data_IF_420812634071
#
_entry.id   IF_420812634071
#
_cell.length_a   1.000
_cell.length_b   1.000
_cell.length_c   1.000
_cell.angle_alpha   90.00
_cell.angle_beta   90.00
_cell.angle_gamma   90.00
#
_symmetry.space_group_name_H-M   'P 1'
#
loop_
_entity.id
_entity.type
_entity.pdbx_description
1 polymer ?
#
# COMPACT_ATOMS: atom_id res chain seq x y z
N UNK A 1 7.31 -30.20 -10.46
CA UNK A 1 8.04 -29.09 -10.07
C UNK A 1 8.27 -29.17 -8.65
N UNK A 2 9.42 -28.44 -7.72
CA UNK A 2 8.89 -28.84 -6.41
C UNK A 2 8.07 -27.56 -5.46
N UNK A 3 6.95 -28.17 -4.75
CA UNK A 3 6.23 -26.69 -4.37
C UNK A 3 7.07 -25.33 -4.00
N UNK A 4 8.61 -25.30 -3.56
CA UNK A 4 9.30 -24.17 -3.52
C UNK A 4 9.39 -23.70 -4.99
N UNK A 5 9.86 -23.93 -6.03
CA UNK A 5 9.99 -23.30 -7.21
C UNK A 5 9.19 -22.79 -7.97
N UNK A 6 7.60 -23.77 -7.32
CA UNK A 6 6.13 -23.34 -7.97
C UNK A 6 6.01 -21.83 -6.85
N UNK A 7 5.90 -21.76 -6.18
CA UNK A 7 5.70 -20.54 -4.83
C UNK A 7 6.56 -19.26 -5.10
N UNK A 8 7.57 -19.44 -6.21
CA UNK A 8 8.96 -18.28 -5.95
C UNK A 8 8.30 -17.90 -7.40
N UNK A 9 7.63 -18.68 -8.89
CA UNK A 9 7.81 -18.28 -9.64
C UNK A 9 5.88 -17.77 -9.84
N UNK A 10 4.98 -18.13 -8.86
CA UNK A 10 3.89 -17.30 -9.11
C UNK A 10 4.43 -16.14 -8.25
N UNK A 11 5.09 -16.02 -7.25
CA UNK A 11 5.45 -14.76 -6.94
C UNK A 11 6.04 -13.61 -7.69
N UNK A 12 7.03 -14.65 -8.14
CA UNK A 12 7.93 -13.53 -9.04
C UNK A 12 6.41 -13.13 -10.45
N UNK A 13 5.96 -13.35 -11.08
CA UNK A 13 4.42 -13.66 -11.57
C UNK A 13 3.76 -12.68 -11.12
N UNK A 14 3.24 -12.46 -10.13
CA UNK A 14 2.76 -11.98 -9.54
C UNK A 14 3.17 -10.22 -8.66
N UNK A 15 4.70 -10.27 -8.67
CA UNK A 15 5.33 -9.25 -8.25
C UNK A 15 5.26 -8.16 -9.56
N UNK A 16 4.97 -8.58 -10.94
CA UNK A 16 5.48 -7.95 -12.06
C UNK A 16 3.56 -7.43 -12.53
N UNK A 17 2.55 -7.80 -12.14
CA UNK A 17 1.64 -7.49 -11.99
C UNK A 17 0.81 -6.51 -10.91
N UNK A 18 2.05 -6.32 -9.67
CA UNK A 18 1.52 -5.56 -8.72
C UNK A 18 0.78 -4.31 -8.33
N UNK A 19 1.23 -3.29 -9.63
CA UNK A 19 0.53 -2.23 -9.86
C UNK A 19 -0.74 -2.03 -10.66
N UNK A 20 -1.25 -3.13 -10.61
CA UNK A 20 -2.61 -3.30 -11.29
C UNK A 20 -3.66 -3.76 -10.63
N UNK A 21 -3.10 -4.27 -8.96
CA UNK A 21 -3.65 -4.56 -7.97
C UNK A 21 -5.42 -4.03 -7.49
N UNK A 22 -4.70 -2.98 -7.36
CA UNK A 22 -6.25 -1.78 -6.90
C UNK A 22 -7.26 -2.29 -8.36
N UNK A 23 -6.64 -2.56 -9.61
CA UNK A 23 -7.85 -2.22 -10.68
C UNK A 23 -8.81 -3.60 -10.27
N UNK A 24 -8.00 -4.69 -9.97
CA UNK A 24 -8.97 -6.17 -9.31
C UNK A 24 -9.57 -5.65 -8.41
N UNK A 25 -9.18 -4.88 -7.04
CA UNK A 25 -9.49 -4.61 -5.92
C UNK A 25 -11.07 -3.85 -6.11
N UNK A 26 -11.06 -2.81 -7.42
CA UNK A 26 -12.38 -2.12 -6.99
C UNK A 26 -13.75 -2.54 -8.36
N UNK A 27 -12.84 -3.55 -9.50
CA UNK A 27 -13.86 -4.64 -9.51
C UNK A 27 -14.40 -5.78 -9.15
N UNK A 28 -13.16 -6.12 -7.91
CA UNK A 28 -14.07 -6.93 -6.95
C UNK A 28 -15.17 -6.08 -5.77
N UNK A 29 -15.08 -4.93 -5.73
CA UNK A 29 -15.68 -3.86 -4.90
C UNK A 29 -17.41 -3.42 -5.14
N UNK A 30 -17.49 -4.09 -6.68
CA UNK A 30 -18.81 -3.23 -7.52
C UNK A 30 -19.91 -4.63 -6.86
N UNK A 31 -19.85 -5.90 -6.55
CA UNK A 31 -20.75 -6.70 -6.42
C UNK A 31 -21.21 -6.69 -5.21
N UNK A 32 -19.90 -6.73 -3.83
CA UNK A 32 -20.37 -6.23 -3.01
C UNK A 32 -21.06 -4.92 -2.28
N UNK A 33 -20.82 -4.03 -3.29
CA UNK A 33 -21.38 -2.32 -3.45
C UNK A 33 -22.92 -2.98 -3.53
N UNK A 34 -23.39 -3.39 -4.63
CA UNK A 34 -24.66 -4.06 -5.03
C UNK A 34 -25.24 -4.64 -3.82
N UNK A 35 -24.71 -5.65 -3.39
CA UNK A 35 -25.56 -6.15 -2.17
C UNK A 35 -25.55 -5.78 -1.12
N UNK A 36 -24.60 -4.33 -0.78
CA UNK A 36 -24.96 -4.12 0.29
C UNK A 36 -26.19 -3.39 1.03
N UNK A 37 -27.07 -3.24 1.37
CA UNK A 37 -28.43 -2.90 1.68
C UNK A 37 -27.89 -1.74 2.77
N UNK A 38 -27.81 -0.43 2.37
CA UNK A 38 -27.39 0.69 3.03
C UNK A 38 -28.46 1.38 4.06
N UNK A 39 -29.92 0.76 3.22
CA UNK A 39 -30.94 1.45 4.02
C UNK A 39 -30.82 1.02 5.35
N UNK A 40 -31.08 0.04 5.75
CA UNK A 40 -30.61 -0.93 6.58
C UNK A 40 -29.42 -0.26 7.94
N UNK A 41 -28.50 0.34 7.40
CA UNK A 41 -27.71 0.04 8.18
C UNK A 41 -27.75 1.89 9.38
N UNK A 42 -27.49 1.99 10.10
CA UNK A 42 -27.30 3.15 11.58
C UNK A 42 -26.33 3.86 10.68
N UNK A 43 -27.25 5.55 11.07
CA UNK A 43 -25.75 6.68 10.54
C UNK A 43 -25.03 6.41 11.57
N UNK A 44 -24.96 5.76 12.94
CA UNK A 44 -23.51 5.91 13.50
C UNK A 44 -22.83 4.85 13.37
N UNK A 45 -23.49 3.88 12.48
CA UNK A 45 -22.19 2.72 12.06
C UNK A 45 -21.48 3.07 10.69
N UNK A 46 -22.46 3.90 9.88
CA UNK A 46 -22.09 4.11 8.56
C UNK A 46 -20.67 5.33 9.03
N UNK A 47 -21.02 6.17 10.21
CA UNK A 47 -20.00 7.02 10.50
C UNK A 47 -18.82 6.45 10.75
N UNK A 48 -18.55 5.49 11.77
CA UNK A 48 -17.73 4.46 12.55
C UNK A 48 -17.17 4.33 11.24
N UNK A 49 -17.78 3.31 9.97
CA UNK A 49 -17.15 3.01 9.55
C UNK A 49 -16.14 3.94 8.42
N UNK A 50 -16.91 4.38 8.52
CA UNK A 50 -15.89 6.02 8.03
C UNK A 50 -15.01 6.56 8.21
N UNK A 51 -15.05 6.73 9.47
CA UNK A 51 -13.81 6.84 10.47
C UNK A 51 -12.99 6.00 10.31
N UNK A 52 -13.10 4.60 10.66
CA UNK A 52 -12.34 4.03 10.88
C UNK A 52 -11.40 3.56 9.18
N UNK A 53 -12.23 3.69 8.39
CA UNK A 53 -11.62 3.95 6.55
C UNK A 53 -9.97 5.00 6.34
N UNK A 54 -10.93 5.84 7.13
CA UNK A 54 -9.55 7.10 6.76
C UNK A 54 -8.80 7.13 7.69
N UNK A 55 -8.68 6.40 8.89
CA UNK A 55 -7.85 6.11 9.72
C UNK A 55 -6.85 4.80 9.61
N UNK A 56 -7.21 4.32 9.50
CA UNK A 56 -6.52 2.96 8.29
C UNK A 56 -5.61 3.56 7.54
N UNK A 57 -6.12 4.40 6.70
CA UNK A 57 -5.65 4.97 5.30
C UNK A 57 -4.34 5.40 5.19
N UNK A 58 -4.61 6.85 6.90
CA UNK A 58 -3.91 7.78 7.66
C UNK A 58 -2.74 6.84 7.80
N UNK A 59 -3.02 5.75 8.54
CA UNK A 59 -1.74 4.61 9.43
C UNK A 59 -1.02 3.63 8.17
N UNK A 60 -1.98 3.31 6.91
CA UNK A 60 -1.17 3.10 5.94
C UNK A 60 0.12 3.78 5.17
N UNK A 61 -0.34 5.02 5.33
CA UNK A 61 0.50 5.96 4.46
C UNK A 61 1.65 6.62 5.08
N UNK A 62 1.34 7.19 6.87
CA UNK A 62 2.57 6.92 7.59
C UNK A 62 3.33 6.28 7.47
N UNK A 63 3.04 4.47 7.48
CA UNK A 63 3.87 3.51 7.45
C UNK A 63 4.87 3.72 6.00
N UNK A 64 3.95 4.14 4.98
CA UNK A 64 4.61 4.02 3.84
C UNK A 64 5.70 4.99 3.97
N UNK A 65 5.24 6.52 4.26
CA UNK A 65 6.24 7.33 4.30
C UNK A 65 7.44 7.61 5.14
N UNK A 66 6.66 6.96 6.33
CA UNK A 66 8.11 6.77 6.97
C UNK A 66 9.09 5.66 6.35
N UNK A 67 8.67 4.69 5.75
CA UNK A 67 9.39 3.41 5.06
C UNK A 67 10.08 4.07 4.07
N UNK A 68 9.55 4.78 3.39
CA UNK A 68 9.99 5.39 1.87
C UNK A 68 11.15 6.92 2.49
N UNK A 69 10.70 7.37 3.42
CA UNK A 69 11.20 8.73 4.03
C UNK A 69 13.09 8.26 4.73
N UNK A 70 13.36 7.11 5.09
CA UNK A 70 14.14 6.41 5.89
C UNK A 70 14.70 5.32 5.27
N UNK A 71 14.46 5.24 3.73
CA UNK A 71 15.32 4.01 3.23
C UNK A 71 16.71 4.64 2.46
N UNK A 72 17.52 4.36 2.67
CA UNK A 72 18.95 4.36 1.29
C UNK A 72 18.45 4.55 0.06
N UNK A 73 19.38 4.59 -0.36
CA UNK A 73 19.50 4.49 -2.16
C UNK A 73 19.43 2.65 -2.61
N UNK A 74 18.80 1.97 -3.09
CA UNK A 74 19.64 0.62 -3.67
C UNK A 74 19.16 -0.45 -3.16
N UNK A 75 17.98 -0.13 -1.67
CA UNK A 75 17.42 -0.74 -0.89
C UNK A 75 16.13 -1.65 -1.55
N UNK A 76 15.29 -0.86 -1.64
CA UNK A 76 14.06 -0.98 -2.07
C UNK A 76 13.37 0.06 -3.23
N UNK A 77 13.05 -0.69 -4.39
CA UNK A 77 12.45 0.04 -5.33
C UNK A 77 11.24 -0.07 -5.68
N UNK A 78 10.89 0.69 -6.94
CA UNK A 78 9.29 0.59 -7.93
C UNK A 78 9.70 -0.44 -9.16
N UNK A 79 10.89 -0.91 -8.77
CA UNK A 79 10.66 -2.29 -10.53
C UNK A 79 9.54 -3.04 -9.83
N UNK A 80 9.29 -3.44 -11.51
CA UNK A 80 8.06 -4.39 -11.28
C UNK A 80 8.79 -5.69 -12.12
N UNK A 81 9.68 -5.72 -12.85
CA UNK A 81 9.89 -6.62 -14.12
C UNK A 81 10.81 -7.31 -13.12
N UNK A 82 11.64 -7.62 -11.94
CA UNK A 82 12.99 -8.02 -11.72
C UNK A 82 12.87 -7.50 -10.15
N UNK A 83 13.34 -8.26 -9.25
CA UNK A 83 13.66 -7.65 -7.98
C UNK A 83 15.43 -7.19 -8.20
N UNK A 84 15.10 -6.16 -7.55
CA UNK A 84 16.36 -5.37 -7.39
C UNK A 84 16.94 -4.72 -5.87
N UNK A 85 17.54 -4.93 -5.09
CA UNK A 85 18.63 -4.83 -3.82
C UNK A 85 19.48 -4.92 -4.13
N UNK A 86 20.35 -3.66 -3.95
CA UNK A 86 21.94 -3.32 -3.76
C UNK A 86 22.28 -3.86 -2.27
N UNK A 87 21.71 -3.58 -1.36
CA UNK A 87 22.22 -3.31 0.35
C UNK A 87 21.01 -3.58 0.68
N UNK A 88 21.21 -4.66 2.06
CA UNK A 88 20.20 -5.24 2.81
C UNK A 88 20.25 -4.05 3.58
N UNK A 89 18.52 -3.71 3.89
CA UNK A 89 18.18 -2.20 4.84
C UNK A 89 17.73 -3.10 6.26
N UNK A 90 18.49 -3.43 6.85
CA UNK A 90 17.98 -4.23 8.08
C UNK A 90 17.87 -2.64 9.84
N UNK A 91 18.22 -1.84 9.29
CA UNK A 91 17.61 -0.60 9.97
C UNK A 91 16.67 0.12 9.68
N UNK A 92 16.09 1.06 11.25
CA UNK A 92 14.80 1.94 10.58
C UNK A 92 13.40 0.86 10.68
N UNK A 93 12.52 1.02 10.16
CA UNK A 93 10.89 0.79 9.95
C UNK A 93 11.37 -1.13 9.77
N UNK A 94 12.73 -1.60 8.51
CA UNK A 94 13.28 -2.99 8.84
C UNK A 94 14.29 -3.90 9.42
N UNK A 95 14.29 -2.79 10.99
CA UNK A 95 14.35 -3.63 11.93
C UNK A 95 13.44 -4.26 12.77
N UNK A 96 11.73 -3.82 12.57
CA UNK A 96 11.17 -4.25 13.35
C UNK A 96 9.43 -5.07 12.63
N UNK A 97 9.85 -4.68 11.16
CA UNK A 97 8.92 -6.06 10.05
C UNK A 97 9.91 -6.08 8.99
N UNK A 98 10.12 -7.10 8.68
CA UNK A 98 10.85 -7.24 7.25
C UNK A 98 10.36 -6.90 5.70
N UNK A 99 8.49 -6.52 5.60
CA UNK A 99 7.80 -6.04 4.53
C UNK A 99 6.62 -5.13 5.10
N UNK A 100 7.61 -3.58 5.27
CA UNK A 100 6.92 -2.49 5.69
C UNK A 100 5.76 -1.85 4.45
N UNK A 101 6.23 -1.84 3.31
CA UNK A 101 5.94 -1.17 2.50
C UNK A 101 4.17 -2.44 1.79
N UNK A 102 4.41 -3.12 2.21
CA UNK A 102 3.21 -4.44 2.00
C UNK A 102 2.87 -4.19 3.29
N UNK A 103 2.74 -4.09 4.38
CA UNK A 103 2.26 -3.53 5.60
C UNK A 103 0.96 -2.48 5.65
N UNK A 104 2.07 -1.38 5.04
CA UNK A 104 1.70 0.06 4.56
C UNK A 104 0.32 -0.22 3.32
N UNK A 105 1.07 -0.98 2.32
CA UNK A 105 -0.76 -1.00 1.46
C UNK A 105 -1.38 -1.92 1.95
N UNK A 106 -1.74 -2.56 2.83
CA UNK A 106 -2.60 -3.54 3.22
C UNK A 106 -3.53 -2.39 4.16
N UNK A 107 -3.06 -1.43 4.99
CA UNK A 107 -3.84 -0.48 5.54
C UNK A 107 -4.35 0.78 5.14
N UNK A 108 -3.88 1.20 3.38
CA UNK A 108 -4.52 1.86 2.71
C UNK A 108 -5.54 0.74 1.87
N UNK A 109 -5.24 -0.44 1.89
CA UNK A 109 -6.40 -1.29 0.75
C UNK A 109 -7.59 -0.93 1.53
N UNK A 110 -7.33 -1.83 2.69
CA UNK A 110 -8.52 -2.16 3.86
C UNK A 110 -9.16 -1.06 3.85
N UNK A 111 -8.28 0.20 4.51
CA UNK A 111 -9.35 1.61 4.90
C UNK A 111 -10.60 1.77 3.39
N UNK A 112 -10.03 1.76 2.17
CA UNK A 112 -11.05 1.43 1.17
C UNK A 112 -12.14 0.86 1.19
N UNK A 113 -12.47 -0.76 1.76
CA UNK A 113 -12.78 -1.75 1.64
C UNK A 113 -13.67 -1.52 3.10
N UNK A 114 -13.21 -1.11 4.00
CA UNK A 114 -14.18 -0.80 5.22
C UNK A 114 -15.26 0.31 5.26
N UNK A 115 -14.85 1.30 3.56
CA UNK A 115 -15.65 2.22 3.15
C UNK A 115 -16.93 1.84 2.62
N UNK A 116 -16.19 0.85 2.47
CA UNK A 116 -18.14 -0.02 1.25
C UNK A 116 -18.97 -0.66 2.45
N UNK A 117 -18.67 -0.39 3.65
CA UNK A 117 -20.02 -0.91 4.85
C UNK A 117 -20.19 -2.57 4.93
N UNK A 118 -19.30 -3.23 3.97
CA UNK A 118 -19.74 -4.80 3.72
C UNK A 118 -18.25 -5.45 4.49
N UNK A 119 -18.77 -5.84 6.00
CA UNK A 119 -17.85 -7.08 6.44
C UNK A 119 -17.32 -7.97 5.93
N UNK A 120 -18.03 -8.78 4.85
CA UNK A 120 -17.54 -10.06 4.11
C UNK A 120 -16.59 -9.49 3.12
N UNK A 121 -17.16 -8.42 2.39
CA UNK A 121 -15.92 -7.99 1.71
C UNK A 121 -14.71 -7.35 2.46
N UNK A 122 -14.74 -7.15 3.77
CA UNK A 122 -13.57 -6.79 4.48
C UNK A 122 -12.60 -8.10 4.55
N UNK A 123 -13.10 -9.24 4.98
CA UNK A 123 -12.52 -10.58 5.34
C UNK A 123 -11.96 -11.00 3.90
N UNK A 124 -12.89 -11.28 2.58
CA UNK A 124 -12.64 -11.75 1.58
C UNK A 124 -10.98 -11.09 0.87
N UNK A 125 -11.53 -9.64 0.78
CA UNK A 125 -9.85 -8.98 0.80
C UNK A 125 -9.18 -9.23 1.34
N UNK A 126 -9.30 -9.06 3.19
CA UNK A 126 -7.77 -9.41 3.93
C UNK A 126 -7.58 -10.92 4.04
N UNK A 127 -8.10 -11.81 3.33
CA UNK A 127 -7.28 -13.21 2.63
C UNK A 127 -6.89 -13.18 1.48
N UNK A 128 -7.99 -12.88 0.34
CA UNK A 128 -7.02 -12.68 -1.20
C UNK A 128 -5.75 -11.55 -0.60
N UNK A 129 -5.28 -10.84 -0.02
CA UNK A 129 -4.57 -9.87 0.29
C UNK A 129 -3.14 -10.52 0.63
N UNK A 130 -3.45 -11.57 1.74
CA UNK A 130 -2.62 -12.62 2.23
C UNK A 130 -1.95 -13.61 1.16
N UNK A 131 -2.92 -14.31 0.68
CA UNK A 131 -2.57 -14.86 -0.34
C UNK A 131 -1.51 -14.75 -1.30
N UNK A 132 -1.89 -13.52 -2.11
CA UNK A 132 -1.65 -12.95 -3.04
C UNK A 132 -0.21 -12.46 -2.46
N UNK A 133 -0.38 -11.64 -1.56
CA UNK A 133 1.27 -10.82 -1.01
C UNK A 133 2.11 -11.84 -0.32
N UNK A 134 2.18 -12.88 -0.08
CA UNK A 134 2.98 -13.99 0.50
C UNK A 134 3.69 -14.21 -0.26
N UNK A 135 2.92 -15.00 -2.23
CA UNK A 135 3.55 -15.28 -2.58
C UNK A 135 4.87 -14.57 -3.43
N UNK A 136 4.48 -12.82 -3.20
CA UNK A 136 4.84 -11.66 -3.65
C UNK A 136 6.09 -11.92 -2.36
N UNK A 137 6.10 -11.80 -1.24
CA UNK A 137 7.13 -11.88 -0.34
C UNK A 137 8.18 -13.12 -0.20
N UNK A 138 7.44 -14.21 -0.53
CA UNK A 138 8.38 -15.41 -0.71
C UNK A 138 8.95 -15.15 -2.12
N UNK A 139 8.92 -14.94 -3.01
CA UNK A 139 9.85 -14.61 -4.20
C UNK A 139 10.78 -13.67 -3.57
N UNK A 140 10.11 -12.64 -3.44
CA UNK A 140 11.66 -11.11 -2.55
C UNK A 140 12.85 -11.84 -1.96
N UNK A 141 11.91 -12.91 -0.78
CA UNK A 141 12.42 -13.22 0.24
C UNK A 141 13.98 -14.49 -0.46
N UNK A 142 13.64 -15.61 -1.47
CA UNK A 142 14.38 -16.32 -2.32
C UNK A 142 15.46 -15.41 -3.01
N UNK A 143 14.96 -14.30 -3.71
CA UNK A 143 15.80 -13.12 -4.57
C UNK A 143 16.86 -12.62 -2.99
N UNK A 144 16.42 -11.99 -2.12
CA UNK A 144 17.50 -11.52 -0.90
C UNK A 144 18.44 -13.01 -0.41
N UNK A 145 17.69 -14.03 -0.36
CA UNK A 145 18.71 -15.08 0.36
C UNK A 145 19.80 -15.43 -0.83
N UNK A 146 19.42 -15.57 -2.13
CA UNK A 146 20.35 -16.09 -2.95
C UNK A 146 21.26 -14.68 -3.20
N UNK A 147 20.97 -13.56 -2.99
CA UNK A 147 21.62 -12.29 -3.12
C UNK A 147 22.90 -12.18 -1.55
N UNK A 148 22.15 -12.38 -0.50
CA UNK A 148 23.33 -12.03 0.42
C UNK A 148 23.11 -12.76 1.12
N UNK A 149 22.97 -14.05 1.14
CA UNK A 149 23.22 -15.16 1.70
C UNK A 149 22.96 -15.22 3.40
N UNK A 150 23.98 -15.40 4.03
CA UNK A 150 24.04 -15.34 5.82
C UNK A 150 23.63 -13.97 6.21
N UNK A 151 23.98 -13.30 5.63
CA UNK A 151 23.52 -11.85 6.10
C UNK A 151 21.98 -11.67 6.64
N UNK A 152 21.17 -12.13 5.16
CA UNK A 152 20.11 -12.27 4.49
C UNK A 152 19.16 -13.25 5.81
N UNK A 153 19.84 -14.37 6.40
CA UNK A 153 19.16 -15.44 7.38
C UNK A 153 19.41 -14.88 8.34
N UNK A 154 20.39 -14.62 9.21
CA UNK A 154 20.53 -14.16 10.72
C UNK A 154 19.96 -13.22 10.97
N UNK A 155 19.82 -11.78 9.83
CA UNK A 155 18.38 -10.51 10.12
C UNK A 155 16.89 -11.32 9.97
N UNK A 156 16.54 -12.06 8.79
CA UNK A 156 15.34 -12.43 8.76
C UNK A 156 14.85 -13.28 10.03
N UNK A 157 15.45 -14.33 10.59
CA UNK A 157 15.60 -15.19 11.79
C UNK A 157 14.99 -14.67 12.92
N UNK A 158 15.26 -13.36 13.14
CA UNK A 158 15.01 -12.69 14.46
C UNK A 158 13.80 -11.43 13.95
N UNK A 159 13.06 -11.11 12.84
CA UNK A 159 12.43 -10.25 12.51
C UNK A 159 11.19 -10.61 11.78
N UNK A 160 10.05 -10.51 11.98
CA UNK A 160 8.93 -10.52 11.90
C UNK A 160 8.70 -10.71 10.61
N UNK A 161 7.69 -11.08 9.77
CA UNK A 161 7.23 -10.95 8.39
C UNK A 161 6.93 -9.40 7.72
N UNK A 162 5.82 -9.72 8.74
CA UNK A 162 4.33 -8.76 8.68
C UNK A 162 3.62 -7.65 9.85
N UNK A 163 3.88 -8.45 10.88
CA UNK A 163 3.36 -8.05 12.03
C UNK A 163 4.41 -7.25 12.94
N UNK A 164 4.70 -6.05 12.85
CA UNK A 164 5.80 -5.81 13.35
C UNK A 164 5.84 -5.87 15.06
N UNK A 165 7.36 -5.80 15.19
CA UNK A 165 7.67 -6.14 17.15
C UNK A 165 8.87 -4.86 17.24
N UNK A 166 7.42 -3.99 17.32
CA UNK A 166 8.45 -2.53 18.02
C UNK A 166 9.96 -2.95 18.97
N UNK A 167 9.84 -4.21 19.89
CA UNK A 167 10.98 -3.68 20.80
C UNK A 167 12.48 -4.17 20.03
N UNK A 168 12.37 -4.27 18.45
CA UNK A 168 13.52 -4.37 18.32
C UNK A 168 14.27 -3.37 17.02
N UNK A 169 13.73 -2.13 17.54
CA UNK A 169 13.65 -1.10 16.67
C UNK A 169 14.84 -0.51 17.12
N UNK A 170 15.63 -0.31 15.70
CA UNK A 170 17.42 0.14 15.70
C UNK A 170 16.79 0.92 14.66
N UNK A 171 17.55 2.74 14.99
CA UNK A 171 17.62 3.61 14.07
C UNK A 171 18.14 3.44 13.08
N UNK A 172 17.36 4.65 11.85
CA UNK A 172 17.92 4.24 10.71
C UNK A 172 19.52 4.92 10.43
N UNK A 173 20.20 4.40 9.34
CA UNK A 173 21.52 5.38 9.29
C UNK A 173 21.14 6.23 8.74
N UNK A 174 19.99 6.92 7.90
CA UNK A 174 20.09 8.03 6.91
C UNK A 174 18.45 8.76 8.10
N UNK A 175 18.73 10.04 7.98
CA UNK A 175 17.59 10.69 9.03
C UNK A 175 16.38 10.53 7.55
N UNK A 176 15.23 10.86 8.58
CA UNK A 176 13.45 10.66 8.00
C UNK A 176 13.85 12.56 6.99
N UNK A 177 13.26 11.49 5.30
CA UNK A 177 13.44 13.06 4.24
C UNK A 177 11.87 12.96 3.90
N UNK A 178 11.19 14.51 4.41
CA UNK A 178 9.98 14.68 3.98
C UNK A 178 9.87 15.13 2.15
N UNK A 179 11.11 15.29 1.81
CA UNK A 179 11.30 15.49 0.02
C UNK A 179 11.10 14.36 -0.63
N UNK A 180 11.73 13.03 -0.05
CA UNK A 180 12.01 11.82 -0.54
C UNK A 180 10.50 11.10 -0.71
N UNK A 181 9.27 11.27 0.67
CA UNK A 181 8.54 11.06 0.94
C UNK A 181 7.41 11.75 -0.31
N UNK A 182 7.52 13.44 -0.25
CA UNK A 182 6.66 13.77 -1.12
C UNK A 182 6.87 13.81 -2.78
N UNK A 183 8.50 13.28 -3.20
CA UNK A 183 8.79 12.21 -4.38
C UNK A 183 8.44 11.27 -4.91
N UNK A 184 8.16 10.83 -4.14
CA UNK A 184 7.52 9.10 -4.31
C UNK A 184 6.17 8.73 -3.79
N UNK A 185 5.48 9.31 -2.87
CA UNK A 185 4.19 8.94 -2.28
C UNK A 185 2.63 9.60 -2.99
N UNK A 186 2.97 10.54 -3.68
CA UNK A 186 2.16 11.25 -4.25
C UNK A 186 0.86 10.59 -5.20
N UNK A 187 1.55 9.65 -5.95
CA UNK A 187 0.87 8.82 -6.28
C UNK A 187 -0.20 7.67 -5.68
N UNK A 188 0.28 7.49 -4.26
CA UNK A 188 -1.06 6.50 -3.60
C UNK A 188 -1.33 7.22 -2.95
N UNK A 189 -1.40 8.57 -2.75
CA UNK A 189 -2.03 9.12 -2.04
C UNK A 189 -3.29 9.55 -3.04
N UNK A 190 -3.12 9.89 -4.32
CA UNK A 190 -4.10 10.17 -5.04
C UNK A 190 -4.97 9.13 -5.90
N UNK A 191 -4.19 7.57 -5.46
CA UNK A 191 -5.32 6.38 -5.59
C UNK A 191 -6.10 6.28 -4.42
N UNK A 192 -5.57 6.17 -3.24
CA UNK A 192 -6.41 6.12 -2.32
C UNK A 192 -7.74 7.26 -2.39
N UNK A 193 -7.73 8.46 -2.83
CA UNK A 193 -8.93 9.51 -2.49
C UNK A 193 -9.54 9.09 -3.71
N UNK A 194 -8.97 8.34 -4.68
CA UNK A 194 -9.70 7.79 -6.26
C UNK A 194 -10.41 6.73 -5.46
N UNK A 195 -10.46 5.65 -5.06
CA UNK A 195 -10.57 4.36 -4.49
C UNK A 195 -11.56 5.21 -3.44
N UNK A 196 -11.47 6.23 -2.62
CA UNK A 196 -12.94 6.52 -1.51
C UNK A 196 -13.46 6.52 -2.72
N UNK A 197 -13.63 7.96 -3.43
CA UNK A 197 -14.74 8.49 -4.48
C UNK A 197 -15.14 6.84 -5.21
N UNK A 198 -14.16 6.23 -5.55
CA UNK A 198 -15.02 5.52 -6.51
C UNK A 198 -16.31 4.47 -5.48
N UNK A 199 -15.75 4.13 -4.42
CA UNK A 199 -16.69 3.16 -3.27
C UNK A 199 -18.31 4.38 -3.40
N UNK A 200 -17.56 5.94 -2.87
CA UNK A 200 -19.11 6.86 -2.75
C UNK A 200 -19.96 6.43 -4.41
N UNK A 201 -19.33 6.68 -5.34
CA UNK A 201 -20.07 7.14 -6.55
C UNK A 201 -21.10 5.51 -6.78
N UNK A 202 -20.11 4.45 -6.91
CA UNK A 202 -20.92 3.36 -7.47
C UNK A 202 -21.85 2.97 -5.76
N UNK A 203 -21.14 2.85 -4.43
CA UNK A 203 -23.03 3.11 -3.65
C UNK A 203 -23.94 4.18 -3.80
N UNK A 204 -23.62 5.58 -4.17
CA UNK A 204 -24.75 6.20 -5.06
C UNK A 204 -25.50 5.83 -5.62
N UNK A 205 -24.92 5.20 -6.81
CA UNK A 205 -25.58 4.88 -8.33
C UNK A 205 -26.63 3.56 -7.81
N UNK A 206 -26.12 2.71 -6.98
CA UNK A 206 -26.94 1.42 -6.50
C UNK A 206 -28.24 1.64 -5.23
N UNK A 207 -28.28 2.98 -4.54
CA UNK A 207 -28.60 3.42 -3.59
C UNK A 207 -30.11 3.56 -4.30
N UNK A 208 -29.57 5.07 -5.53
CA UNK A 208 -30.80 6.19 -5.63
C UNK A 208 -30.87 5.59 -7.38
N UNK A 209 -29.91 5.12 -7.95
CA UNK A 209 -30.31 4.59 -9.69
C UNK A 209 -30.01 5.86 -10.35
N UNK A 210 -29.00 6.92 -9.65
CA UNK A 210 -28.36 7.99 -10.36
C UNK A 210 -26.83 8.12 -10.19
N UNK A 211 -26.35 8.89 -11.52
CA UNK A 211 -24.82 8.81 -11.15
C UNK A 211 -24.59 10.59 -10.40
N UNK A 212 -24.14 10.33 -8.78
CA UNK A 212 -23.85 11.72 -8.56
C UNK A 212 -22.45 11.57 -7.54
N UNK A 213 -21.61 12.75 -7.42
CA UNK A 213 -20.58 12.98 -7.10
C UNK A 213 -21.09 13.71 -5.79
N UNK A 214 -20.82 14.53 -4.43
CA UNK A 214 -21.10 14.89 -3.72
C UNK A 214 -19.74 16.23 -3.81
N UNK A 215 -20.07 17.18 -3.88
CA UNK A 215 -19.14 18.54 -3.93
C UNK A 215 -18.06 18.55 -2.95
N UNK A 216 -17.91 17.62 -1.99
CA UNK A 216 -16.80 17.96 -1.11
C UNK A 216 -16.15 16.41 -1.20
N UNK A 217 -16.08 15.34 -2.07
CA UNK A 217 -15.59 14.56 -3.11
C UNK A 217 -15.03 15.62 -4.02
N UNK A 218 -15.58 16.40 -4.93
CA UNK A 218 -15.04 16.68 -6.39
C UNK A 218 -14.14 17.80 -5.84
N UNK A 219 -14.33 18.46 -4.56
CA UNK A 219 -13.02 19.50 -4.16
C UNK A 219 -12.06 18.71 -3.73
N UNK A 220 -11.92 17.48 -3.32
CA UNK A 220 -11.25 16.66 -2.50
C UNK A 220 -10.37 16.17 -3.83
N UNK A 221 -10.76 15.78 -4.45
CA UNK A 221 -10.35 15.71 -5.78
C UNK A 221 -9.83 16.19 -6.61
N UNK A 222 -10.02 18.01 -6.96
CA UNK A 222 -9.55 18.68 -7.48
C UNK A 222 -8.17 19.12 -6.71
N UNK A 223 -8.49 19.32 -5.43
CA UNK A 223 -7.27 19.95 -4.92
C UNK A 223 -6.17 18.82 -4.59
N UNK A 224 -6.43 17.42 -4.45
CA UNK A 224 -5.27 16.41 -4.58
C UNK A 224 -4.26 15.81 -5.56
N UNK A 225 -5.58 15.86 -6.66
CA UNK A 225 -4.92 16.48 -8.25
C UNK A 225 -4.01 17.21 -8.39
N UNK A 226 -4.72 18.41 -7.93
CA UNK A 226 -3.28 19.29 -8.46
C UNK A 226 -2.02 19.00 -7.29
N UNK A 227 -2.36 19.04 -6.33
CA UNK A 227 -1.33 18.34 -5.20
C UNK A 227 -0.13 17.35 -6.01
N UNK A 228 -0.79 16.39 -6.50
CA UNK A 228 -0.34 15.47 -7.21
C UNK A 228 0.25 15.86 -8.80
N UNK A 229 0.05 16.53 -9.69
CA UNK A 229 -0.10 17.08 -10.97
C UNK A 229 1.60 18.36 -10.53
N UNK A 230 1.33 19.34 -9.39
CA UNK A 230 2.64 19.91 -8.32
C UNK A 230 4.23 18.73 -8.44
N UNK A 231 3.54 17.54 -7.65
CA UNK A 231 4.47 17.11 -6.90
C UNK A 231 5.45 16.32 -8.37
N UNK A 232 4.50 15.66 -9.07
CA UNK A 232 5.00 15.18 -10.26
C UNK A 232 5.81 16.13 -11.47
N UNK A 233 5.36 17.15 -11.37
CA UNK A 233 5.62 18.29 -12.42
C UNK A 233 7.66 18.52 -11.88
N UNK A 234 7.62 18.89 -10.32
CA UNK A 234 8.84 18.80 -9.95
C UNK A 234 9.32 17.87 -9.88
N UNK A 235 8.98 16.36 -9.62
CA UNK A 235 9.56 15.37 -9.41
C UNK A 235 11.01 15.01 -11.22
N UNK A 236 9.91 15.41 -11.88
CA UNK A 236 10.25 15.17 -13.35
C UNK A 236 11.04 16.64 -14.09
N UNK A 237 11.03 17.39 -13.55
CA UNK A 237 11.51 19.04 -14.54
C UNK A 237 12.00 19.68 -13.66
N UNK A 238 12.65 19.51 -12.01
CA UNK A 238 13.47 20.13 -11.43
C UNK A 238 14.22 19.46 -10.43
N UNK A 239 15.01 19.90 -9.67
CA UNK A 239 16.07 19.35 -8.64
C UNK A 239 15.76 19.67 -6.99
N UNK A 240 14.48 20.44 -7.01
CA UNK A 240 13.97 20.06 -5.81
C UNK A 240 13.71 19.79 -5.03
N UNK A 241 13.32 18.44 -5.79
CA UNK A 241 12.63 17.51 -5.02
C UNK A 241 13.74 15.93 -4.99
N UNK A 242 15.06 16.10 -5.55
CA UNK A 242 16.18 15.65 -5.87
C UNK A 242 17.05 15.20 -4.19
N UNK A 243 17.69 13.89 -4.00
CA UNK A 243 18.17 13.83 -2.95
C UNK A 243 19.13 12.85 -3.08
N UNK A 244 20.29 13.39 -2.71
CA UNK A 244 22.19 12.26 -2.83
C UNK A 244 21.50 10.90 -2.02
N UNK A 245 21.90 10.23 -2.51
CA UNK A 245 22.21 9.08 -1.33
C UNK A 245 20.80 8.20 -0.98
N UNK A 246 19.68 8.82 -1.43
CA UNK A 246 18.53 8.20 -1.33
C UNK A 246 17.55 8.09 -2.60
N UNK A 247 16.85 6.74 -2.56
CA UNK A 247 15.90 5.94 -3.27
C UNK A 247 14.59 6.81 -3.94
#
# INVERSE_FOLDING_TARGET
MALVNEFEKQGNFLFRFRGQLPILLFLLAVPFLYWTDTSSISKYLKNFYSYCAVILSIIGFCIRAYTVGSTPKGTSGRNTKEQKAFVLNTTGIYSIVRHPLYLGNYFLWIGIVVFTFNPYFIVVVSLLYWIYYERIMYAEERFLERKFGEEYLSWSCSIPAFIPNLKLYKPSIISFSLKTVLRREYSGVLATVIGFVFVEVIRHYFSVGEWYISSSYIYLLLVVSVIVLLLRTLKHHTALLSEDGRS
#
